data_IF_403809045490
#
_entry.id   IF_403809045490
#
_cell.length_a   1.000
_cell.length_b   1.000
_cell.length_c   1.000
_cell.angle_alpha   90.00
_cell.angle_beta   90.00
_cell.angle_gamma   90.00
#
_symmetry.space_group_name_H-M   'P 1'
#
loop_
_entity.id
_entity.type
_entity.pdbx_description
1 polymer ?
#
# COMPACT_ATOMS: atom_id res chain seq x y z
N UNK A 1 -33.80 28.24 -41.73
CA UNK A 1 -33.35 26.85 -41.50
C UNK A 1 -31.59 27.38 -41.55
N UNK A 2 -30.97 26.94 -40.67
CA UNK A 2 -29.46 27.65 -40.45
C UNK A 2 -28.48 26.36 -40.74
N UNK A 3 -27.86 26.32 -41.19
CA UNK A 3 -26.61 25.14 -41.06
C UNK A 3 -25.18 26.21 -41.96
N UNK A 4 -24.90 26.47 -40.80
CA UNK A 4 -23.75 27.34 -40.81
C UNK A 4 -22.63 25.94 -40.32
N UNK A 5 -21.87 25.30 -41.11
CA UNK A 5 -21.25 24.20 -40.59
C UNK A 5 -19.58 24.93 -40.24
N UNK A 6 -19.60 25.76 -39.14
CA UNK A 6 -17.87 25.70 -38.49
C UNK A 6 -18.32 25.54 -37.28
N UNK A 7 -17.04 24.59 -36.67
CA UNK A 7 -16.06 24.96 -35.74
C UNK A 7 -15.96 23.51 -35.28
N UNK A 8 -14.59 23.38 -36.28
CA UNK A 8 -13.88 22.61 -35.64
C UNK A 8 -13.19 23.08 -34.35
N UNK A 9 -13.05 22.30 -33.45
CA UNK A 9 -13.07 23.16 -32.05
C UNK A 9 -12.85 21.60 -30.62
N UNK A 10 -13.30 20.13 -30.71
CA UNK A 10 -13.57 19.45 -30.03
C UNK A 10 -12.21 18.40 -30.37
N UNK A 11 -10.95 18.91 -30.04
CA UNK A 11 -9.66 17.94 -29.35
C UNK A 11 -9.25 17.82 -28.13
N UNK A 12 -9.54 16.96 -27.61
CA UNK A 12 -9.74 16.03 -26.28
C UNK A 12 -9.05 17.62 -25.39
N UNK A 13 -9.60 18.10 -24.40
CA UNK A 13 -8.86 18.28 -23.04
C UNK A 13 -8.28 17.01 -22.59
N UNK A 14 -6.96 17.75 -22.38
CA UNK A 14 -6.23 16.59 -21.45
C UNK A 14 -6.61 16.80 -20.27
N UNK A 15 -7.08 15.56 -20.45
CA UNK A 15 -7.61 15.50 -18.56
C UNK A 15 -5.99 15.20 -17.45
N UNK A 16 -5.71 16.93 -16.96
CA UNK A 16 -4.64 16.72 -16.39
C UNK A 16 -4.65 15.76 -15.16
N UNK A 17 -4.56 15.01 -14.96
CA UNK A 17 -4.47 13.58 -13.89
C UNK A 17 -3.71 14.27 -12.69
N UNK A 18 -4.60 15.44 -11.56
CA UNK A 18 -3.94 16.25 -10.34
C UNK A 18 -3.81 14.98 -9.35
N UNK A 19 -2.43 14.71 -9.51
CA UNK A 19 -1.96 13.87 -8.33
C UNK A 19 -2.34 14.57 -6.70
N UNK A 20 -3.18 13.94 -5.80
CA UNK A 20 -3.78 14.67 -4.62
C UNK A 20 -2.16 14.42 -3.74
N UNK A 21 -1.88 15.71 -3.49
CA UNK A 21 -0.93 16.02 -2.13
C UNK A 21 -1.51 15.25 -0.77
N UNK A 22 -0.39 15.05 -0.15
CA UNK A 22 -0.85 14.27 1.48
C UNK A 22 0.65 15.57 1.89
N UNK A 23 0.25 15.57 3.25
CA UNK A 23 1.25 16.43 4.22
C UNK A 23 1.13 15.97 5.38
N UNK A 24 2.09 15.19 5.86
CA UNK A 24 2.54 14.38 7.10
C UNK A 24 3.74 15.34 8.40
N UNK A 25 3.14 15.45 9.38
CA UNK A 25 3.98 16.01 10.21
C UNK A 25 4.63 14.76 11.07
N UNK A 26 5.49 15.35 11.31
CA UNK A 26 6.60 14.34 12.03
C UNK A 26 7.69 15.72 12.89
N UNK A 27 8.35 14.37 13.97
CA UNK A 27 9.34 15.40 14.44
C UNK A 27 10.90 15.27 13.51
N UNK A 28 11.47 16.02 13.74
CA UNK A 28 13.10 16.17 13.36
C UNK A 28 13.62 14.94 13.51
N UNK A 29 13.72 13.98 14.64
CA UNK A 29 13.94 12.71 14.61
C UNK A 29 13.71 11.53 13.52
N UNK A 30 11.75 11.79 13.94
CA UNK A 30 11.58 10.87 13.07
C UNK A 30 11.78 10.98 11.39
N UNK A 31 12.02 12.58 10.80
CA UNK A 31 12.34 12.69 9.18
C UNK A 31 13.89 12.32 9.50
N UNK A 32 14.70 12.50 10.68
CA UNK A 32 16.63 11.98 10.19
C UNK A 32 15.85 10.46 9.78
N UNK A 33 15.09 9.19 10.66
CA UNK A 33 15.00 7.97 10.86
C UNK A 33 14.42 7.64 9.09
N UNK A 34 13.32 8.45 8.54
CA UNK A 34 13.00 8.23 6.93
C UNK A 34 14.25 8.35 6.23
N UNK A 35 14.91 9.69 6.68
CA UNK A 35 15.88 9.47 5.81
C UNK A 35 17.03 8.28 5.53
N UNK A 36 17.54 7.68 6.35
CA UNK A 36 18.24 7.10 6.70
C UNK A 36 17.63 5.62 6.50
N UNK A 37 16.37 5.81 6.51
CA UNK A 37 15.66 4.33 5.43
C UNK A 37 15.76 4.32 4.29
N UNK A 38 15.62 5.65 4.05
CA UNK A 38 15.51 5.80 2.68
C UNK A 38 17.13 5.71 1.37
N UNK A 39 18.26 6.09 2.29
CA UNK A 39 19.59 5.78 2.15
C UNK A 39 20.18 4.29 1.98
N UNK A 40 19.51 3.74 2.99
CA UNK A 40 19.05 2.27 3.30
C UNK A 40 18.69 1.55 1.79
N UNK A 41 17.59 1.85 1.59
CA UNK A 41 17.14 0.97 0.57
C UNK A 41 17.33 1.79 -0.82
N UNK A 42 18.43 2.96 -0.85
CA UNK A 42 18.68 3.33 -2.51
C UNK A 42 17.59 4.03 -2.92
N UNK A 43 16.89 4.66 -2.64
CA UNK A 43 15.51 5.57 -2.24
C UNK A 43 15.56 6.96 -3.26
N UNK A 44 15.14 7.63 -4.52
CA UNK A 44 15.53 8.85 -5.02
C UNK A 44 14.54 9.60 -4.54
N UNK A 45 13.30 8.90 -3.82
CA UNK A 45 12.74 9.89 -3.36
C UNK A 45 11.70 9.63 -1.99
N UNK A 46 11.13 10.29 -0.86
CA UNK A 46 9.84 10.02 0.06
C UNK A 46 9.21 9.60 -0.28
N UNK A 47 8.11 10.00 -1.91
CA UNK A 47 7.54 8.93 -2.42
C UNK A 47 7.23 7.74 -2.86
N UNK A 48 9.01 7.45 -3.11
CA UNK A 48 8.91 6.08 -3.60
C UNK A 48 8.69 4.82 -1.85
N UNK A 49 9.96 5.35 -0.92
CA UNK A 49 9.59 5.36 0.25
C UNK A 49 8.26 4.70 0.93
N UNK A 50 7.73 5.45 0.18
CA UNK A 50 6.51 5.80 0.85
C UNK A 50 5.47 4.60 -0.04
N UNK A 51 5.49 4.50 -0.77
CA UNK A 51 4.74 3.01 -1.88
C UNK A 51 5.62 1.92 -1.20
N UNK A 52 6.70 1.70 -1.20
CA UNK A 52 7.23 0.78 -0.65
C UNK A 52 6.69 0.17 0.45
N UNK A 53 6.61 1.34 1.90
CA UNK A 53 5.92 0.61 3.31
C UNK A 53 4.34 0.67 3.03
N UNK A 54 3.58 1.36 2.16
CA UNK A 54 2.29 0.99 1.96
C UNK A 54 1.70 -0.60 1.16
N UNK A 55 3.12 -0.77 -0.24
CA UNK A 55 2.75 -2.29 -0.48
C UNK A 55 3.08 -3.40 0.46
N UNK A 56 4.19 -3.46 0.98
CA UNK A 56 4.35 -3.75 2.33
C UNK A 56 3.16 -4.21 3.25
N UNK A 57 2.69 -3.42 3.70
CA UNK A 57 1.51 -3.12 4.20
C UNK A 57 -0.03 -3.24 3.74
N UNK A 58 -0.28 -3.39 3.00
CA UNK A 58 -1.46 -4.21 2.18
C UNK A 58 -0.98 -5.93 1.47
N UNK A 59 0.25 -6.20 1.49
CA UNK A 59 0.41 -7.42 1.49
C UNK A 59 0.11 -8.18 2.94
N UNK A 60 0.35 -7.53 3.79
CA UNK A 60 0.78 -7.56 5.32
C UNK A 60 -0.79 -7.72 5.74
N UNK A 61 -1.88 -7.11 5.03
CA UNK A 61 -3.20 -7.34 5.55
C UNK A 61 -3.98 -8.03 4.62
N UNK A 62 -3.85 -8.57 3.37
CA UNK A 62 -4.26 -10.03 2.42
C UNK A 62 -3.76 -11.10 3.21
N UNK A 63 -2.71 -11.39 4.13
CA UNK A 63 -1.88 -12.63 4.90
C UNK A 63 -3.04 -12.68 5.55
N UNK A 64 -3.37 -11.48 6.78
CA UNK A 64 -4.45 -11.50 7.89
C UNK A 64 -5.63 -12.10 7.69
N UNK A 65 -6.05 -11.61 6.72
CA UNK A 65 -7.40 -11.48 5.72
C UNK A 65 -7.19 -12.95 5.95
N UNK A 66 -6.22 -14.10 5.06
CA UNK A 66 -6.77 -15.40 4.76
C UNK A 66 -6.29 -16.09 6.09
N UNK A 67 -5.78 -15.82 7.09
CA UNK A 67 -5.68 -16.39 8.85
C UNK A 67 -3.96 -16.63 8.93
N UNK A 68 -3.44 -15.78 8.04
CA UNK A 68 -1.99 -16.16 8.12
C UNK A 68 -0.98 -15.26 9.05
N UNK A 69 0.13 -15.00 9.69
CA UNK A 69 0.48 -14.56 10.97
C UNK A 69 1.67 -14.21 10.28
N UNK A 70 2.01 -12.56 10.01
CA UNK A 70 3.62 -12.19 10.03
C UNK A 70 4.60 -12.06 10.57
N UNK A 71 5.51 -13.38 10.21
CA UNK A 71 6.44 -13.92 10.39
C UNK A 71 8.02 -13.68 10.52
N UNK A 72 9.26 -13.47 11.39
CA UNK A 72 10.44 -13.84 10.58
C UNK A 72 11.18 -14.59 11.11
N UNK A 73 11.98 -15.21 10.34
CA UNK A 73 12.13 -16.65 10.04
C UNK A 73 13.36 -16.81 9.87
N UNK A 74 14.45 -17.71 11.01
CA UNK A 74 15.56 -17.87 10.21
C UNK A 74 15.92 -19.42 9.87
N UNK A 75 16.64 -19.34 8.86
CA UNK A 75 17.09 -20.42 8.04
C UNK A 75 18.31 -21.47 9.11
N UNK A 76 18.61 -20.98 9.75
CA UNK A 76 19.98 -21.66 10.47
C UNK A 76 19.30 -21.50 11.69
N UNK A 77 18.25 -20.69 12.59
CA UNK A 77 17.78 -21.03 13.66
C UNK A 77 16.23 -21.50 13.68
N UNK A 78 15.82 -22.50 13.79
CA UNK A 78 14.23 -22.65 14.10
C UNK A 78 13.69 -21.96 15.11
N UNK A 79 13.20 -20.89 15.18
CA UNK A 79 12.60 -19.32 15.45
C UNK A 79 12.04 -18.43 14.73
N UNK A 80 10.79 -18.58 15.41
CA UNK A 80 9.66 -17.55 14.58
C UNK A 80 9.48 -16.13 15.65
N UNK A 81 9.86 -15.36 14.64
CA UNK A 81 9.35 -13.80 15.78
C UNK A 81 8.65 -13.27 14.95
N UNK A 82 7.04 -12.96 15.89
CA UNK A 82 6.07 -12.29 14.57
C UNK A 82 5.87 -11.27 15.30
N UNK A 83 5.68 -10.57 13.82
CA UNK A 83 5.23 -8.88 13.90
C UNK A 83 4.43 -8.61 14.90
N UNK A 84 4.05 -7.87 16.15
CA UNK A 84 3.19 -7.52 16.58
C UNK A 84 3.15 -5.70 16.09
N UNK A 85 1.83 -5.99 15.18
CA UNK A 85 1.26 -4.84 14.65
C UNK A 85 0.25 -4.33 15.40
N UNK A 86 0.03 -3.60 16.01
CA UNK A 86 -1.47 -3.39 16.53
C UNK A 86 -2.76 -3.10 15.51
N UNK A 87 -2.52 -2.82 14.36
CA UNK A 87 -3.21 -2.46 13.32
C UNK A 87 -3.83 -3.78 12.73
N UNK A 88 -2.87 -4.55 12.64
CA UNK A 88 -2.74 -6.00 12.27
C UNK A 88 -4.19 -6.93 12.91
N UNK A 89 -3.89 -6.52 13.98
CA UNK A 89 -4.84 -7.38 15.26
C UNK A 89 -6.42 -6.79 15.22
N UNK A 90 -6.95 -5.87 14.28
CA UNK A 90 -7.90 -5.80 13.75
C UNK A 90 -8.66 -6.26 12.98
N UNK A 91 -7.81 -7.06 11.82
CA UNK A 91 -8.33 -7.42 10.90
C UNK A 91 -8.82 -8.87 11.10
N UNK A 92 -10.00 -9.45 10.64
CA UNK A 92 -10.46 -10.62 10.56
C UNK A 92 -10.23 -11.66 9.38
N UNK A 93 -9.74 -12.97 10.07
CA UNK A 93 -9.91 -13.89 9.15
C UNK A 93 -11.60 -14.07 7.89
N UNK A 94 -10.56 -13.65 6.71
CA UNK A 94 -12.35 -14.60 6.01
C UNK A 94 -12.56 -15.91 6.46
N UNK A 95 -13.64 -15.97 6.86
CA UNK A 95 -14.36 -17.27 7.34
C UNK A 95 -14.86 -17.90 5.88
N UNK A 96 -13.66 -18.97 5.42
CA UNK A 96 -14.53 -19.74 4.58
C UNK A 96 -15.14 -20.76 5.17
N UNK A 97 -16.93 -20.13 4.74
CA UNK A 97 -17.87 -21.16 4.81
C UNK A 97 -17.91 -22.12 4.33
N UNK A 98 -17.65 -23.05 4.74
CA UNK A 98 -17.34 -24.97 4.31
C UNK A 98 -18.63 -25.02 3.29
N UNK A 99 -18.21 -24.66 2.10
CA UNK A 99 -19.41 -25.84 1.26
C UNK A 99 -18.83 -27.63 1.38
N UNK A 100 -19.38 -27.99 2.60
CA UNK A 100 -19.85 -29.34 2.73
C UNK A 100 -20.61 -29.78 2.18
N UNK A 101 -20.70 -29.78 0.24
CA UNK A 101 -21.36 -30.73 0.02
C UNK A 101 -22.25 -31.54 0.65
N UNK A 102 -23.45 -31.59 0.54
CA UNK A 102 -24.23 -32.55 1.29
C UNK A 102 -24.21 -33.91 -0.16
N UNK A 103 -23.66 -35.04 0.41
CA UNK A 103 -23.89 -36.23 0.54
C UNK A 103 -24.83 -37.34 1.26
#
# INVERSE_FOLDING_TARGET
MNVIAKLTGDRAESNKSTSPRIVLEYSENRIKELENLQKKLDLSTRKELFNYALGMLEWAVKQREQGYVVMVGNHEIPRYIEISMPALDRIKPIQHRQLEAVD
#
